data_IF_549333932279
#
_entry.id   IF_549333932279
#
_cell.length_a   1.000
_cell.length_b   1.000
_cell.length_c   1.000
_cell.angle_alpha   90.00
_cell.angle_beta   90.00
_cell.angle_gamma   90.00
#
_symmetry.space_group_name_H-M   'P 1'
#
loop_
_entity.id
_entity.type
_entity.pdbx_description
1 polymer ?
#
# COMPACT_ATOMS: atom_id res chain seq x y z
N UNK A 1 -31.83 1.33 11.03
CA UNK A 1 -32.40 0.18 10.15
C UNK A 1 -31.27 0.13 9.32
N UNK A 2 -29.91 -0.50 9.39
CA UNK A 2 -28.22 -0.59 8.62
C UNK A 2 -29.32 -1.15 7.26
N UNK A 3 -28.51 -0.29 6.84
CA UNK A 3 -28.83 -0.65 5.24
C UNK A 3 -27.44 -1.07 4.32
N UNK A 4 -27.38 -1.79 3.52
CA UNK A 4 -26.17 -2.49 3.09
C UNK A 4 -26.09 -1.61 1.99
N UNK A 5 -24.79 -1.12 1.55
CA UNK A 5 -24.62 -0.39 0.18
C UNK A 5 -23.77 -1.74 -0.67
N UNK A 6 -24.12 -2.05 -1.59
CA UNK A 6 -23.95 -3.09 -3.11
C UNK A 6 -23.23 -2.13 -4.04
N UNK A 7 -21.80 -2.55 -3.86
CA UNK A 7 -20.94 -1.47 -4.86
C UNK A 7 -20.81 -2.94 -5.97
N UNK A 8 -21.68 -2.61 -6.79
CA UNK A 8 -21.38 -3.78 -8.02
C UNK A 8 -20.31 -3.11 -9.00
N UNK A 9 -19.23 -3.11 -8.48
CA UNK A 9 -17.99 -2.84 -9.18
C UNK A 9 -17.59 -4.12 -10.63
N UNK A 10 -18.03 -3.47 -11.68
CA UNK A 10 -17.59 -4.49 -12.71
C UNK A 10 -16.19 -3.86 -13.28
N UNK A 11 -15.36 -4.87 -12.64
CA UNK A 11 -14.37 -4.90 -13.21
C UNK A 11 -13.73 -5.06 -14.77
N UNK A 12 -13.50 -3.97 -15.66
CA UNK A 12 -13.17 -4.64 -16.83
C UNK A 12 -11.79 -4.29 -16.82
N UNK A 13 -11.10 -5.26 -16.14
CA UNK A 13 -9.51 -5.42 -16.52
C UNK A 13 -9.17 -6.13 -18.01
N UNK A 14 -9.99 -5.02 -18.83
CA UNK A 14 -8.99 -5.21 -20.30
C UNK A 14 -7.54 -5.79 -20.15
N UNK A 15 -6.74 -6.84 -19.61
CA UNK A 15 -5.71 -6.80 -19.36
C UNK A 15 -5.11 -6.48 -21.34
N UNK A 16 -4.09 -6.20 -21.46
CA UNK A 16 -3.94 -5.87 -22.42
C UNK A 16 -3.41 -7.08 -22.92
N UNK A 17 -4.40 -7.83 -23.30
CA UNK A 17 -4.28 -8.69 -24.32
C UNK A 17 -3.43 -8.70 -25.88
N UNK A 18 -2.46 -9.05 -26.28
CA UNK A 18 -1.57 -8.36 -27.84
C UNK A 18 -2.90 -9.05 -28.28
N UNK A 19 -3.40 -8.00 -29.27
CA UNK A 19 -3.97 -8.23 -30.65
C UNK A 19 -3.80 -8.39 -31.50
N UNK A 20 -2.81 -9.83 -31.13
CA UNK A 20 -2.43 -10.54 -32.55
C UNK A 20 -2.95 -11.80 -32.43
N UNK A 21 -3.85 -12.11 -33.44
CA UNK A 21 -5.10 -12.69 -33.49
C UNK A 21 -3.21 -14.18 -33.33
N UNK A 22 -4.52 -15.21 -33.45
CA UNK A 22 -3.88 -16.65 -33.26
C UNK A 22 -3.92 -17.02 -34.82
N UNK A 23 -2.71 -16.51 -35.15
CA UNK A 23 -2.43 -16.73 -36.61
C UNK A 23 -1.54 -18.36 -36.52
N UNK A 24 -1.79 -19.34 -37.04
CA UNK A 24 -1.64 -20.62 -36.81
C UNK A 24 0.46 -20.30 -36.79
N UNK A 25 0.81 -21.31 -35.71
CA UNK A 25 2.30 -21.37 -34.93
C UNK A 25 3.19 -21.94 -36.10
N UNK A 26 3.03 -21.98 -37.45
CA UNK A 26 4.01 -22.17 -38.79
C UNK A 26 4.43 -21.34 -39.64
N UNK A 27 4.44 -19.94 -39.34
CA UNK A 27 4.38 -18.96 -40.45
C UNK A 27 5.22 -17.78 -39.93
N UNK A 28 5.85 -17.97 -38.39
CA UNK A 28 6.70 -16.87 -37.75
C UNK A 28 8.09 -17.52 -38.02
N UNK A 29 8.82 -15.51 -38.40
CA UNK A 29 10.41 -15.94 -38.67
C UNK A 29 11.04 -16.15 -37.14
N UNK A 30 12.22 -16.67 -37.40
CA UNK A 30 12.56 -16.97 -36.11
C UNK A 30 13.42 -15.58 -35.38
N UNK A 31 13.06 -14.40 -35.78
CA UNK A 31 13.00 -13.03 -35.17
C UNK A 31 11.80 -12.81 -34.25
N UNK A 32 10.81 -13.50 -35.00
CA UNK A 32 9.23 -13.30 -33.93
C UNK A 32 9.03 -14.31 -33.13
N UNK A 33 9.78 -15.70 -33.51
CA UNK A 33 9.67 -16.36 -32.33
C UNK A 33 10.57 -15.89 -31.01
N UNK A 34 11.75 -15.53 -31.41
CA UNK A 34 12.78 -14.85 -30.20
C UNK A 34 12.16 -14.25 -29.70
N UNK A 35 11.00 -12.91 -30.45
CA UNK A 35 10.36 -11.63 -30.05
C UNK A 35 9.02 -12.30 -29.05
N UNK A 36 8.57 -13.59 -28.82
CA UNK A 36 7.70 -13.75 -28.48
C UNK A 36 8.30 -14.31 -27.24
N UNK A 37 9.28 -15.20 -27.54
CA UNK A 37 10.38 -15.66 -26.02
C UNK A 37 10.64 -14.78 -25.19
N UNK A 38 10.93 -13.52 -25.39
CA UNK A 38 11.27 -12.66 -24.52
C UNK A 38 9.95 -11.37 -24.21
N UNK A 39 8.51 -11.90 -24.37
CA UNK A 39 7.53 -11.48 -23.73
C UNK A 39 6.94 -12.05 -22.61
N UNK A 40 7.34 -12.24 -21.50
CA UNK A 40 6.91 -12.76 -20.18
C UNK A 40 6.14 -11.61 -19.51
N UNK A 41 4.69 -11.79 -19.57
CA UNK A 41 4.05 -11.69 -18.72
C UNK A 41 3.14 -10.02 -18.95
N UNK A 42 3.66 -9.69 -20.09
CA UNK A 42 3.00 -8.04 -20.90
C UNK A 42 4.59 -7.24 -20.72
N UNK A 43 5.65 -8.01 -20.98
CA UNK A 43 7.11 -7.50 -20.10
C UNK A 43 7.84 -7.52 -21.95
N UNK A 44 8.40 -6.35 -22.24
CA UNK A 44 9.79 -6.93 -23.58
C UNK A 44 10.86 -7.31 -22.35
N UNK A 45 11.65 -8.10 -22.80
CA UNK A 45 13.08 -8.39 -22.03
C UNK A 45 14.16 -8.33 -23.45
N UNK A 46 15.18 -7.73 -22.57
CA UNK A 46 16.76 -7.90 -23.23
C UNK A 46 17.50 -8.34 -22.60
N UNK A 47 18.74 -8.98 -23.20
CA UNK A 47 19.43 -9.79 -22.51
C UNK A 47 20.69 -9.48 -23.10
N UNK A 48 22.22 -9.19 -22.62
CA UNK A 48 23.27 -9.46 -23.10
C UNK A 48 23.57 -11.06 -23.63
N UNK A 49 24.36 -10.67 -24.47
CA UNK A 49 24.56 -12.33 -24.70
C UNK A 49 25.28 -13.40 -24.03
N UNK A 50 25.84 -12.61 -22.84
CA UNK A 50 27.04 -12.91 -21.56
C UNK A 50 25.74 -13.23 -20.44
N UNK A 51 24.43 -13.05 -20.49
CA UNK A 51 23.42 -13.21 -19.39
C UNK A 51 24.00 -12.12 -18.07
N UNK A 52 24.70 -11.33 -18.34
CA UNK A 52 25.15 -10.32 -17.23
C UNK A 52 24.91 -9.41 -16.69
N UNK A 53 23.79 -9.06 -18.05
CA UNK A 53 22.68 -7.43 -18.06
C UNK A 53 21.46 -7.91 -18.64
N UNK A 54 20.40 -8.00 -17.90
CA UNK A 54 18.78 -8.15 -18.82
C UNK A 54 18.54 -7.06 -18.20
N UNK A 55 17.35 -6.51 -19.26
CA UNK A 55 16.50 -5.29 -18.62
C UNK A 55 15.16 -5.47 -19.27
N UNK A 56 14.64 -5.19 -18.33
CA UNK A 56 12.89 -5.41 -18.64
C UNK A 56 12.17 -3.89 -18.92
N UNK A 57 11.00 -3.95 -19.77
CA UNK A 57 10.14 -3.07 -19.85
C UNK A 57 8.30 -3.18 -19.93
N UNK A 58 7.87 -2.84 -19.49
CA UNK A 58 6.71 -2.83 -19.04
C UNK A 58 5.89 -1.71 -18.61
N UNK A 59 4.57 -2.06 -19.05
CA UNK A 59 3.79 -1.20 -18.27
C UNK A 59 2.04 -1.47 -18.10
N UNK A 60 0.91 -0.53 -17.68
CA UNK A 60 0.01 -0.94 -17.93
C UNK A 60 -1.13 0.61 -18.04
N UNK A 61 -2.15 0.30 -18.50
CA UNK A 61 -3.07 1.06 -18.28
C UNK A 61 -4.39 0.52 -17.53
N UNK A 62 -4.73 1.28 -16.73
CA UNK A 62 -6.15 0.77 -15.88
C UNK A 62 -7.22 2.20 -16.07
N UNK A 63 -8.63 1.40 -16.67
CA UNK A 63 -9.71 2.54 -16.33
C UNK A 63 -10.51 1.92 -15.48
N UNK A 64 -11.05 2.54 -14.48
CA UNK A 64 -11.96 2.31 -13.31
C UNK A 64 -13.34 3.13 -13.75
N UNK A 65 -14.49 2.36 -14.16
CA UNK A 65 -15.77 3.24 -13.85
C UNK A 65 -16.71 2.74 -12.69
N UNK A 66 -17.37 3.50 -12.08
CA UNK A 66 -18.27 3.27 -11.27
C UNK A 66 -19.95 4.25 -11.86
N UNK A 67 -20.79 4.06 -10.90
CA UNK A 67 -21.62 4.51 -10.84
C UNK A 67 -22.54 4.16 -9.59
N UNK A 68 -22.89 5.26 -9.12
CA UNK A 68 -23.12 5.17 -7.73
C UNK A 68 -24.92 5.70 -7.78
N UNK A 69 -25.75 4.84 -7.18
CA UNK A 69 -26.89 4.88 -6.71
C UNK A 69 -27.26 5.66 -5.21
N UNK A 70 -27.72 7.07 -5.71
CA UNK A 70 -27.89 8.23 -4.30
C UNK A 70 -28.36 8.00 -3.18
N UNK A 71 -27.91 7.98 -2.13
CA UNK A 71 -29.38 7.50 -1.02
C UNK A 71 -28.92 8.53 -0.19
N UNK A 72 -27.65 8.86 0.82
CA UNK A 72 -27.56 10.23 1.58
C UNK A 72 -26.52 11.27 1.22
N UNK A 73 -25.55 10.79 0.93
CA UNK A 73 -24.53 11.13 -0.04
C UNK A 73 -24.31 11.56 -1.45
N UNK A 74 -24.26 12.38 -2.25
CA UNK A 74 -23.90 12.57 -3.47
C UNK A 74 -23.00 12.22 -3.24
N UNK A 75 -22.44 11.58 -5.18
CA UNK A 75 -21.25 10.76 -5.18
C UNK A 75 -21.34 11.03 -7.02
N UNK A 76 -19.81 11.57 -7.38
CA UNK A 76 -19.66 11.57 -8.47
C UNK A 76 -19.83 10.45 -9.59
N UNK A 77 -20.87 9.94 -10.22
CA UNK A 77 -20.23 8.60 -11.08
C UNK A 77 -19.50 9.22 -12.22
N UNK A 78 -18.99 8.34 -13.10
CA UNK A 78 -17.94 8.48 -13.78
C UNK A 78 -17.07 6.98 -14.35
N UNK A 79 -15.83 7.69 -15.01
CA UNK A 79 -15.03 6.90 -15.57
C UNK A 79 -13.69 7.59 -15.35
N UNK A 80 -12.43 7.09 -14.84
CA UNK A 80 -10.92 7.70 -14.18
C UNK A 80 -9.94 6.76 -14.60
N UNK A 81 -9.11 7.31 -15.54
CA UNK A 81 -7.74 6.46 -15.51
C UNK A 81 -7.09 6.30 -13.72
N UNK A 82 -7.31 4.68 -13.41
CA UNK A 82 -6.75 4.59 -12.80
C UNK A 82 -5.08 4.01 -12.25
N UNK A 83 -4.56 3.86 -13.26
CA UNK A 83 -3.26 3.82 -13.90
C UNK A 83 -2.86 4.24 -15.10
N UNK A 84 -1.87 4.12 -15.07
CA UNK A 84 -0.77 5.04 -16.32
C UNK A 84 0.68 5.04 -15.84
N UNK A 85 1.20 3.54 -15.73
CA UNK A 85 2.09 3.09 -15.45
C UNK A 85 3.41 2.96 -16.81
N UNK A 86 4.36 3.45 -16.03
CA UNK A 86 5.53 2.37 -16.42
C UNK A 86 6.13 1.89 -15.96
N UNK A 87 6.96 0.28 -16.20
CA UNK A 87 7.70 -0.29 -15.26
C UNK A 87 9.21 -0.69 -15.98
N UNK A 88 10.55 -0.66 -15.43
CA UNK A 88 11.56 -1.16 -15.64
C UNK A 88 12.17 -1.64 -14.61
N UNK A 89 12.81 -3.04 -14.87
CA UNK A 89 13.53 -4.15 -14.36
C UNK A 89 14.69 -4.18 -14.99
N UNK A 90 15.38 -4.12 -14.50
CA UNK A 90 17.32 -4.20 -14.73
C UNK A 90 17.73 -5.20 -13.55
N UNK A 91 18.56 -6.30 -14.42
CA UNK A 91 20.01 -7.25 -13.45
C UNK A 91 20.99 -7.28 -14.02
N UNK A 92 21.86 -6.43 -13.05
CA UNK A 92 23.50 -6.73 -13.30
C UNK A 92 23.87 -8.16 -12.49
N UNK A 93 24.30 -8.81 -13.38
CA UNK A 93 24.51 -10.36 -12.89
C UNK A 93 24.08 -10.86 -11.96
N UNK A 94 24.11 -11.86 -11.57
CA UNK A 94 23.71 -12.49 -10.25
C UNK A 94 22.96 -11.73 -8.99
N UNK A 95 23.43 -10.66 -8.38
CA UNK A 95 24.14 -9.95 -7.05
C UNK A 95 23.05 -8.88 -7.41
N UNK A 96 22.44 -8.47 -8.54
CA UNK A 96 21.96 -6.79 -8.08
C UNK A 96 20.83 -6.59 -9.42
N UNK A 97 19.64 -5.87 -8.51
CA UNK A 97 18.61 -5.87 -9.42
C UNK A 97 17.82 -4.30 -9.15
N UNK A 98 17.33 -3.83 -9.91
CA UNK A 98 16.89 -2.42 -9.87
C UNK A 98 15.61 -2.06 -10.41
N UNK A 99 15.06 -1.76 -9.60
CA UNK A 99 12.72 -1.23 -10.17
C UNK A 99 12.80 0.05 -9.93
N UNK A 100 12.36 0.67 -11.36
CA UNK A 100 12.10 1.63 -11.45
C UNK A 100 10.60 1.46 -11.79
N UNK A 101 9.42 1.97 -10.97
CA UNK A 101 7.80 1.93 -11.70
C UNK A 101 6.79 3.24 -11.08
N UNK A 102 6.99 3.94 -12.67
CA UNK A 102 6.50 5.48 -12.69
C UNK A 102 4.68 5.47 -13.09
N UNK A 103 3.84 6.33 -12.46
CA UNK A 103 2.29 6.06 -12.39
C UNK A 103 2.09 7.04 -12.64
N UNK A 104 1.58 7.67 -14.32
CA UNK A 104 1.41 9.27 -14.69
C UNK A 104 -0.08 9.53 -14.42
N UNK A 105 -0.81 8.43 -13.70
CA UNK A 105 -2.04 8.72 -13.17
C UNK A 105 -2.14 9.36 -12.52
N UNK A 106 -1.07 9.32 -11.04
CA UNK A 106 -1.34 9.58 -9.76
C UNK A 106 -0.92 10.67 -9.63
N UNK A 107 -1.09 11.39 -8.69
CA UNK A 107 -0.18 12.63 -8.15
C UNK A 107 0.78 12.64 -7.47
N UNK A 108 1.18 11.24 -6.53
CA UNK A 108 2.48 10.44 -6.29
C UNK A 108 2.93 9.67 -7.44
N UNK A 109 3.70 10.35 -8.63
CA UNK A 109 3.74 9.58 -9.21
C UNK A 109 5.23 8.57 -9.98
N UNK A 110 6.12 8.77 -8.95
CA UNK A 110 7.03 7.52 -8.42
C UNK A 110 6.72 6.51 -7.18
N UNK A 111 6.56 5.69 -7.99
CA UNK A 111 5.86 4.46 -7.25
C UNK A 111 7.37 3.28 -6.42
N UNK A 112 7.67 2.79 -7.43
CA UNK A 112 9.08 2.36 -7.14
C UNK A 112 10.56 2.79 -7.52
N UNK A 113 11.46 3.15 -6.97
CA UNK A 113 12.69 3.63 -7.02
C UNK A 113 13.88 2.73 -6.34
N UNK A 114 13.99 1.50 -7.10
CA UNK A 114 15.18 0.96 -5.74
C UNK A 114 16.23 -0.01 -6.48
N UNK A 115 17.27 -0.18 -5.36
CA UNK A 115 18.29 -1.34 -5.83
C UNK A 115 18.23 -2.19 -4.71
N UNK A 116 18.04 -3.98 -5.04
CA UNK A 116 18.45 -4.97 -4.69
C UNK A 116 20.20 -5.52 -4.82
N UNK A 117 20.54 -5.33 -3.62
CA UNK A 117 21.56 -6.74 -3.30
C UNK A 117 21.39 -7.82 -2.73
N UNK A 118 20.93 -8.79 -3.46
CA UNK A 118 21.31 -10.30 -3.15
C UNK A 118 22.72 -10.69 -2.91
N UNK A 119 22.08 -10.86 -1.04
CA UNK A 119 23.33 -11.48 -0.66
C UNK A 119 23.77 -12.97 -0.43
N UNK A 120 22.50 -13.25 -0.32
CA UNK A 120 22.34 -15.02 -0.27
C UNK A 120 21.20 -15.41 -1.27
N UNK A 121 21.19 -16.73 -1.08
CA UNK A 121 19.78 -17.60 -2.19
C UNK A 121 18.52 -17.01 -1.58
N UNK A 122 18.40 -16.45 -0.54
CA UNK A 122 17.32 -16.47 0.27
C UNK A 122 17.04 -14.83 1.24
N UNK A 123 17.74 -14.38 1.05
CA UNK A 123 18.29 -12.42 1.17
C UNK A 123 19.04 -11.66 0.43
N UNK A 124 18.28 -10.88 0.70
CA UNK A 124 18.65 -9.13 -0.06
C UNK A 124 18.16 -8.04 0.90
N UNK A 125 19.57 -7.19 0.57
CA UNK A 125 19.39 -5.79 0.99
C UNK A 125 18.59 -4.76 -0.03
N UNK A 126 17.51 -3.55 0.16
CA UNK A 126 17.09 -3.10 -0.72
C UNK A 126 17.39 -1.76 0.16
N UNK A 127 17.18 -0.73 -1.32
CA UNK A 127 17.74 0.90 -0.86
C UNK A 127 16.67 1.48 -2.06
N UNK A 128 16.28 2.55 -1.52
CA UNK A 128 15.55 3.43 -2.49
C UNK A 128 13.97 3.91 -1.83
N UNK A 129 13.30 4.08 -2.90
CA UNK A 129 11.72 4.68 -2.40
C UNK A 129 10.99 3.00 -3.13
N UNK A 130 10.40 2.64 -1.51
CA UNK A 130 9.87 1.55 -2.18
C UNK A 130 8.69 1.06 -0.74
N UNK A 131 7.77 0.29 -0.92
CA UNK A 131 7.05 0.13 0.24
C UNK A 131 7.31 -0.45 1.48
N UNK A 132 6.75 0.28 2.42
CA UNK A 132 7.27 -0.66 4.14
C UNK A 132 6.83 -1.34 4.17
N UNK A 133 7.49 -2.45 4.83
CA UNK A 133 7.24 -4.27 5.17
C UNK A 133 6.02 -3.81 6.39
N UNK A 134 5.39 -3.29 6.01
CA UNK A 134 3.53 -3.50 7.60
C UNK A 134 2.48 -4.01 6.41
N UNK A 135 1.90 -4.60 6.88
CA UNK A 135 0.69 -5.42 6.21
C UNK A 135 1.09 -5.99 5.02
N UNK A 136 0.42 -6.92 4.84
CA UNK A 136 0.16 -7.49 3.54
C UNK A 136 -0.18 -7.16 2.56
N UNK A 137 -1.33 -6.85 2.67
CA UNK A 137 -1.79 -5.72 1.93
C UNK A 137 -1.63 -4.42 1.17
N UNK A 138 -0.85 -4.23 2.23
CA UNK A 138 -0.08 -3.23 1.95
C UNK A 138 1.12 -2.97 0.90
N UNK A 139 2.09 -3.95 1.03
CA UNK A 139 3.18 -4.41 0.29
C UNK A 139 2.62 -5.06 -1.23
N UNK A 140 1.54 -5.67 -1.21
CA UNK A 140 0.76 -6.31 -2.34
C UNK A 140 0.82 -5.44 -3.37
N UNK A 141 1.55 -5.95 -4.95
CA UNK A 141 1.11 -5.20 -6.01
C UNK A 141 -0.55 -5.39 -6.48
N UNK A 142 -0.63 -3.59 -6.88
CA UNK A 142 -2.04 -3.12 -7.20
C UNK A 142 -2.20 -4.42 -8.60
N UNK A 143 -1.85 -5.13 -9.04
CA UNK A 143 -2.21 -6.19 -9.96
C UNK A 143 -2.53 -7.47 -8.86
N UNK A 144 -2.34 -7.56 -8.16
CA UNK A 144 -2.71 -8.74 -7.73
C UNK A 144 -3.67 -8.54 -6.43
N UNK A 145 -4.55 -7.53 -6.62
CA UNK A 145 -5.78 -7.15 -5.92
C UNK A 145 -6.59 -7.79 -6.41
N UNK A 146 -7.58 -8.86 -6.12
CA UNK A 146 -9.03 -9.30 -6.72
C UNK A 146 -10.39 -8.42 -6.58
N UNK A 147 -9.42 -7.20 -5.90
CA UNK A 147 -10.79 -5.76 -5.89
C UNK A 147 -10.20 -5.09 -6.37
N UNK A 148 -11.06 -3.87 -6.81
CA UNK A 148 -10.30 -2.62 -7.46
C UNK A 148 -9.47 -1.96 -6.69
N UNK A 149 -9.50 -1.88 -5.68
CA UNK A 149 -8.70 -1.18 -4.65
C UNK A 149 -8.15 -1.98 -3.58
N UNK A 150 -7.40 -1.00 -2.39
CA UNK A 150 -7.18 -1.77 -0.95
C UNK A 150 -8.24 -2.15 -0.50
N UNK A 151 -8.27 -2.88 0.89
CA UNK A 151 -9.15 -2.76 1.76
C UNK A 151 -9.23 -1.12 2.23
N UNK A 152 -10.19 -0.45 3.02
CA UNK A 152 -10.63 0.92 3.64
C UNK A 152 -9.53 1.06 4.87
N UNK A 153 -9.45 -0.46 5.38
CA UNK A 153 -8.71 -0.19 6.42
C UNK A 153 -7.27 -0.55 6.34
N UNK A 154 -6.68 -0.84 5.19
CA UNK A 154 -5.29 -0.64 5.25
C UNK A 154 -5.14 0.61 4.30
N UNK A 155 -6.11 1.72 3.30
CA UNK A 155 -5.73 2.23 2.55
C UNK A 155 -5.73 3.54 4.39
N UNK A 156 -6.29 3.30 5.04
CA UNK A 156 -6.74 4.21 6.61
C UNK A 156 -5.54 4.17 7.42
N UNK A 157 -4.97 2.91 7.50
CA UNK A 157 -4.00 2.32 8.57
C UNK A 157 -2.87 2.35 8.38
N UNK A 158 -2.70 1.70 7.31
CA UNK A 158 -1.36 0.98 6.75
C UNK A 158 -0.48 1.98 6.28
N UNK A 159 0.93 1.72 5.95
CA UNK A 159 2.23 2.48 5.92
C UNK A 159 1.80 2.86 3.98
N UNK A 160 3.03 3.78 3.87
CA UNK A 160 3.18 4.60 2.46
C UNK A 160 4.20 3.76 1.73
N UNK A 161 4.90 4.33 0.93
CA UNK A 161 6.16 4.01 0.13
C UNK A 161 7.20 5.15 0.78
N UNK A 162 8.63 4.76 1.06
CA UNK A 162 9.46 5.68 1.73
C UNK A 162 10.79 5.71 1.58
N UNK A 163 11.75 6.64 1.34
CA UNK A 163 12.68 6.07 1.14
C UNK A 163 13.85 5.74 2.17
N UNK A 164 14.28 4.54 1.92
CA UNK A 164 14.84 3.72 2.95
C UNK A 164 15.66 2.46 2.61
N UNK A 165 16.07 1.72 3.87
CA UNK A 165 16.67 0.32 3.35
C UNK A 165 16.22 -0.10 4.58
N UNK A 166 16.10 -1.38 4.44
CA UNK A 166 15.79 -2.82 4.38
C UNK A 166 16.29 -4.17 3.78
N UNK A 167 16.66 -4.97 5.02
CA UNK A 167 17.16 -6.10 4.43
C UNK A 167 15.56 -7.40 5.02
N UNK A 168 15.77 -7.75 3.97
CA UNK A 168 14.41 -8.97 3.26
C UNK A 168 15.19 -10.52 3.87
N UNK A 169 15.25 -11.23 4.26
CA UNK A 169 15.26 -13.02 4.75
C UNK A 169 14.20 -13.95 4.56
N UNK A 170 14.18 -14.61 3.52
CA UNK A 170 13.23 -15.58 3.45
C UNK A 170 13.99 -17.34 3.34
N UNK A 171 13.09 -17.95 4.01
CA UNK A 171 13.64 -19.03 4.45
C UNK A 171 12.08 -20.24 4.23
N UNK A 172 12.13 -21.54 3.94
CA UNK A 172 10.79 -22.63 3.96
C UNK A 172 9.82 -22.27 4.79
N UNK A 173 10.20 -21.62 6.33
CA UNK A 173 9.22 -21.82 6.86
C UNK A 173 8.84 -20.30 7.94
N UNK A 174 9.91 -19.47 7.77
CA UNK A 174 9.58 -18.17 7.74
C UNK A 174 9.64 -17.60 6.78
N UNK A 175 9.74 -15.80 7.54
CA UNK A 175 9.68 -15.03 6.17
C UNK A 175 10.11 -13.68 7.12
N UNK A 176 11.22 -12.71 6.88
CA UNK A 176 11.46 -11.63 7.79
C UNK A 176 11.70 -10.63 6.90
N UNK A 177 11.47 -9.19 7.15
CA UNK A 177 11.29 -7.76 6.23
C UNK A 177 11.52 -6.85 7.32
N UNK A 178 12.78 -5.88 7.70
CA UNK A 178 12.81 -5.04 8.65
C UNK A 178 13.70 -3.95 7.97
N UNK A 179 13.64 -2.61 8.28
CA UNK A 179 14.39 -1.77 7.74
C UNK A 179 13.80 -0.24 8.66
N UNK A 180 15.06 1.10 8.06
CA UNK A 180 14.55 2.21 8.44
C UNK A 180 14.24 3.18 7.46
N UNK A 181 13.58 4.32 7.38
CA UNK A 181 13.07 4.24 6.61
C UNK A 181 12.66 6.18 6.95
N UNK A 182 12.79 6.83 5.85
CA UNK A 182 12.95 8.42 6.40
C UNK A 182 12.04 8.89 5.02
N UNK A 183 11.81 10.36 5.01
CA UNK A 183 10.53 10.95 4.33
C UNK A 183 9.68 9.98 3.14
N UNK A 184 8.31 10.29 2.96
CA UNK A 184 8.05 9.70 1.90
C UNK A 184 8.00 10.68 0.49
N UNK A 185 8.33 10.14 -0.60
CA UNK A 185 8.32 11.05 -1.51
C UNK A 185 7.16 11.50 -1.99
N UNK A 186 7.71 13.05 -2.25
CA UNK A 186 6.40 13.96 -2.61
C UNK A 186 7.28 14.79 -3.65
N UNK A 187 6.08 14.81 -4.15
CA UNK A 187 6.38 15.43 -5.96
C UNK A 187 7.33 16.61 -6.09
N UNK A 188 8.30 16.14 -6.84
CA UNK A 188 9.35 17.61 -6.64
C UNK A 188 8.89 18.76 -7.13
N UNK A 189 7.63 18.81 -7.55
CA UNK A 189 7.09 20.17 -8.05
C UNK A 189 6.49 21.03 -6.67
N UNK A 190 6.03 20.31 -5.11
CA UNK A 190 5.91 21.09 -4.34
C UNK A 190 7.10 21.18 -3.14
N UNK A 191 7.25 22.31 -3.50
CA UNK A 191 7.76 23.49 -2.60
C UNK A 191 8.14 22.94 -0.54
N UNK A 192 8.80 21.58 -0.43
CA UNK A 192 8.62 21.74 0.74
C UNK A 192 8.81 22.56 1.92
N UNK A 193 8.21 22.88 2.52
CA UNK A 193 8.32 23.57 3.71
C UNK A 193 9.45 23.45 4.58
N UNK A 194 10.19 23.98 5.43
CA UNK A 194 11.12 24.10 5.87
C UNK A 194 10.64 23.19 6.89
N UNK A 195 11.70 22.57 7.99
CA UNK A 195 11.42 21.95 9.31
C UNK A 195 12.04 20.10 9.05
N UNK A 196 11.74 19.26 10.23
CA UNK A 196 12.87 18.13 10.06
C UNK A 196 12.38 17.12 9.32
N UNK A 197 12.82 16.11 8.46
CA UNK A 197 12.39 14.88 7.96
C UNK A 197 11.85 14.02 9.36
N UNK A 198 10.91 13.30 9.26
CA UNK A 198 11.09 12.39 10.20
C UNK A 198 11.21 11.31 9.60
N UNK A 199 11.41 9.83 10.41
CA UNK A 199 11.99 8.62 10.25
C UNK A 199 10.57 7.57 10.89
N UNK A 200 11.34 6.52 10.17
CA UNK A 200 10.44 5.08 10.56
C UNK A 200 11.05 3.79 10.66
N UNK A 201 10.36 3.31 11.65
CA UNK A 201 11.67 1.84 11.56
C UNK A 201 10.15 0.86 11.41
N UNK A 202 10.49 0.03 10.28
CA UNK A 202 9.10 -0.83 9.73
C UNK A 202 9.85 -2.24 9.69
N UNK A 203 9.03 -3.47 10.15
CA UNK A 203 9.14 -4.92 10.47
C UNK A 203 7.86 -5.95 9.97
N UNK A 204 8.35 -6.59 9.34
CA UNK A 204 7.54 -7.87 9.28
C UNK A 204 7.99 -8.89 9.31
N UNK A 205 7.19 -10.01 10.46
CA UNK A 205 7.75 -11.41 10.78
C UNK A 205 6.68 -12.22 10.37
N UNK A 206 6.56 -13.25 9.76
CA UNK A 206 5.73 -14.63 9.13
C UNK A 206 6.44 -16.34 9.44
N UNK A 207 5.58 -16.60 10.32
CA UNK A 207 5.86 -18.40 10.46
C UNK A 207 4.88 -18.36 9.18
N UNK A 208 5.80 -20.12 8.32
CA UNK A 208 4.44 -19.87 7.20
C UNK A 208 5.12 -21.32 6.57
N UNK A 209 3.99 -22.20 5.95
CA UNK A 209 4.11 -23.54 5.60
C UNK A 209 3.51 -23.66 4.49
N UNK A 210 3.78 -24.53 3.16
CA UNK A 210 3.73 -24.20 2.04
C UNK A 210 3.79 -25.78 0.95
N UNK A 211 2.58 -26.05 0.37
CA UNK A 211 2.69 -27.36 -0.50
C UNK A 211 2.44 -26.85 -1.73
N UNK A 212 2.19 -28.18 -3.08
CA UNK A 212 2.07 -27.54 -3.95
C UNK A 212 0.72 -26.95 -3.99
N UNK A 213 -0.19 -27.36 -4.01
CA UNK A 213 -1.61 -26.97 -3.73
C UNK A 213 -1.93 -26.16 -2.33
N UNK A 214 -1.28 -26.01 -1.57
CA UNK A 214 -1.84 -25.16 -0.50
C UNK A 214 -0.90 -23.81 0.43
N UNK A 215 -1.33 -23.35 0.66
CA UNK A 215 -0.23 -22.88 1.60
C UNK A 215 -1.23 -22.11 2.91
N UNK A 216 -0.24 -21.51 4.50
CA UNK A 216 -0.83 -21.33 4.88
C UNK A 216 0.41 -20.07 5.84
N UNK A 217 0.09 -18.97 6.33
CA UNK A 217 0.85 -18.30 6.77
C UNK A 217 0.30 -16.95 8.22
N UNK A 218 0.99 -16.78 9.25
CA UNK A 218 0.32 -16.43 10.06
C UNK A 218 2.01 -15.31 10.69
N UNK A 219 1.43 -14.14 10.84
CA UNK A 219 2.69 -13.49 11.96
C UNK A 219 1.94 -11.92 12.15
N UNK A 220 3.06 -10.88 11.95
CA UNK A 220 2.89 -9.73 12.69
C UNK A 220 4.06 -8.46 11.71
N UNK A 221 3.34 -7.40 11.61
CA UNK A 221 4.21 -5.98 11.46
C UNK A 221 4.20 -5.15 12.57
N UNK A 222 4.93 -4.36 12.50
CA UNK A 222 5.14 -3.20 13.39
C UNK A 222 5.87 -2.13 12.47
N UNK A 223 5.51 -1.02 13.00
CA UNK A 223 6.03 0.68 12.48
C UNK A 223 5.90 1.17 13.53
N UNK A 224 7.09 2.22 13.94
CA UNK A 224 7.55 3.02 15.12
C UNK A 224 8.09 4.42 13.85
N UNK A 225 7.59 5.38 14.09
CA UNK A 225 8.64 6.60 13.65
C UNK A 225 8.00 7.56 14.40
N UNK A 226 8.47 8.83 13.94
CA UNK A 226 8.14 10.35 13.54
C UNK A 226 7.79 10.91 12.27
N UNK A 227 6.32 11.68 12.57
CA UNK A 227 6.56 12.30 11.10
C UNK A 227 6.96 13.56 10.52
N UNK A 228 6.96 13.42 9.61
CA UNK A 228 7.61 14.27 8.55
C UNK A 228 6.87 15.88 9.57
N UNK A 229 7.94 16.96 9.52
CA UNK A 229 7.33 18.45 10.24
C UNK A 229 7.05 19.23 8.57
N UNK A 230 5.69 19.90 9.21
CA UNK A 230 5.26 20.72 7.87
C UNK A 230 5.66 22.41 8.20
N UNK A 231 7.10 22.26 8.63
CA UNK A 231 7.58 23.78 8.68
C UNK A 231 8.26 24.41 10.38
N UNK A 232 8.11 25.52 10.64
CA UNK A 232 8.56 26.01 12.06
C UNK A 232 7.53 26.62 12.44
N UNK A 233 7.06 26.40 13.71
CA UNK A 233 6.31 27.19 14.65
C UNK A 233 7.11 27.69 15.69
N UNK A 234 7.15 29.44 15.62
CA UNK A 234 8.01 29.66 16.73
C UNK A 234 9.53 29.30 17.30
N UNK A 235 10.02 29.10 15.81
CA UNK A 235 11.51 28.68 15.73
C UNK A 235 11.67 27.26 15.99
N UNK A 236 10.32 26.39 16.06
CA UNK A 236 10.50 24.79 16.61
C UNK A 236 10.00 24.34 15.34
N UNK A 237 9.82 22.91 14.98
CA UNK A 237 9.17 22.00 13.95
C UNK A 237 8.49 21.19 14.77
N UNK A 238 8.76 20.88 16.16
CA UNK A 238 7.83 19.95 17.08
C UNK A 238 6.81 19.79 17.41
N UNK A 239 6.07 20.93 17.09
CA UNK A 239 4.68 20.60 17.39
C UNK A 239 3.96 21.05 15.60
N UNK A 240 4.74 20.93 14.39
CA UNK A 240 4.69 20.76 13.24
C UNK A 240 4.10 19.75 12.08
N UNK A 241 3.67 18.81 13.49
CA UNK A 241 3.79 17.26 12.69
C UNK A 241 1.87 17.19 12.45
N UNK A 242 1.69 16.48 11.37
CA UNK A 242 0.50 15.78 11.24
C UNK A 242 0.05 14.66 10.55
N UNK A 243 -0.21 14.35 11.01
CA UNK A 243 -0.64 12.79 10.07
C UNK A 243 -2.34 12.87 9.64
N UNK A 244 -2.74 12.50 8.84
CA UNK A 244 -4.14 12.12 8.30
C UNK A 244 -4.21 10.70 7.77
N UNK A 245 -5.25 10.01 8.40
CA UNK A 245 -5.74 8.81 7.90
C UNK A 245 -6.83 8.88 7.60
N UNK A 246 -7.00 8.25 6.05
CA UNK A 246 -8.27 8.54 5.30
C UNK A 246 -8.73 7.77 4.44
N UNK A 247 -9.61 7.51 4.11
CA UNK A 247 -9.61 6.44 2.87
C UNK A 247 -11.30 6.78 1.96
N UNK A 248 -11.29 6.64 0.72
CA UNK A 248 -12.40 6.92 0.42
C UNK A 248 -13.14 5.16 -0.14
N UNK A 249 -14.14 5.35 -0.55
CA UNK A 249 -15.49 3.47 -1.06
C UNK A 249 -14.36 2.56 -1.42
N UNK A 250 -13.23 2.42 -1.85
CA UNK A 250 -12.88 1.42 -2.81
C UNK A 250 -12.49 1.68 -4.11
N UNK A 251 -13.16 2.75 -4.61
CA UNK A 251 -13.15 2.98 -5.59
C UNK A 251 -12.36 4.33 -5.67
N UNK A 252 -11.82 4.35 -7.06
CA UNK A 252 -10.98 5.49 -7.51
C UNK A 252 -11.43 6.74 -7.91
N UNK A 253 -13.04 6.49 -8.57
CA UNK A 253 -13.90 7.36 -9.26
C UNK A 253 -14.40 8.45 -8.13
N UNK A 254 -14.75 8.26 -7.73
CA UNK A 254 -14.92 9.21 -6.53
C UNK A 254 -14.06 9.48 -5.37
N UNK A 255 -13.55 10.67 -4.95
CA UNK A 255 -12.46 11.24 -3.84
C UNK A 255 -13.38 11.30 -2.72
N UNK A 256 -13.86 11.05 -2.42
CA UNK A 256 -15.25 11.51 -1.33
C UNK A 256 -14.53 10.50 -0.16
N UNK A 257 -13.91 11.36 1.24
CA UNK A 257 -13.51 10.62 2.24
C UNK A 257 -14.07 9.81 2.96
N UNK A 258 -14.66 8.33 3.26
CA UNK A 258 -15.78 8.15 4.40
C UNK A 258 -14.78 8.15 5.50
N UNK A 259 -13.56 7.84 5.52
CA UNK A 259 -12.75 7.73 6.79
C UNK A 259 -11.99 8.84 6.85
N UNK A 260 -11.69 9.60 7.72
CA UNK A 260 -11.05 10.73 8.10
C UNK A 260 -10.79 11.17 9.22
N UNK A 261 -9.24 11.05 9.60
CA UNK A 261 -9.28 11.55 11.15
C UNK A 261 -7.91 12.27 10.52
N UNK A 262 -8.20 13.52 11.25
CA UNK A 262 -6.54 14.16 11.29
C UNK A 262 -5.76 14.24 12.74
N UNK A 263 -4.67 14.15 13.00
CA UNK A 263 -4.60 14.23 14.17
C UNK A 263 -2.79 15.23 13.80
N UNK A 264 -3.14 16.24 14.97
CA UNK A 264 -1.83 17.58 14.90
C UNK A 264 -1.24 16.74 16.00
N UNK A 265 -0.07 17.59 15.94
CA UNK A 265 0.94 17.57 16.71
C UNK A 265 1.52 16.58 17.18
N UNK A 266 2.11 15.77 16.52
CA UNK A 266 2.49 14.32 16.79
C UNK A 266 3.70 14.30 16.80
N UNK A 267 3.77 13.43 18.01
CA UNK A 267 5.13 13.16 18.38
C UNK A 267 5.85 12.04 18.04
N UNK A 268 4.96 10.87 17.81
CA UNK A 268 5.47 9.58 17.31
C UNK A 268 3.99 9.00 17.33
N UNK A 269 4.57 7.60 15.97
CA UNK A 269 3.48 6.77 15.59
C UNK A 269 3.71 5.91 15.90
N UNK A 270 2.93 4.24 16.84
CA UNK A 270 3.76 3.61 16.62
C UNK A 270 2.46 2.75 16.27
N UNK A 271 2.43 1.76 15.29
CA UNK A 271 1.16 0.88 14.54
C UNK A 271 1.78 -0.91 14.78
N UNK A 272 0.58 -1.65 14.84
CA UNK A 272 1.03 -2.86 15.27
C UNK A 272 -0.14 -3.64 13.47
N UNK A 273 0.43 -5.14 12.95
CA UNK A 273 -0.29 -5.61 12.46
C UNK A 273 -0.22 -6.61 12.79
N UNK A 274 -1.20 -7.85 12.68
CA UNK A 274 -1.56 -9.27 12.71
C UNK A 274 -2.44 -9.32 11.41
N UNK A 275 -1.46 -10.86 11.01
CA UNK A 275 -2.40 -11.21 9.70
C UNK A 275 -1.92 -12.49 10.07
N UNK A 276 -2.98 -13.30 8.63
CA UNK A 276 -3.00 -14.79 7.91
C UNK A 276 -3.82 -14.59 7.16
N UNK A 277 -3.03 -15.59 6.51
CA UNK A 277 -3.74 -16.32 5.41
C UNK A 277 -3.46 -17.82 4.95
N UNK A 278 -4.52 -18.56 4.20
CA UNK A 278 -5.16 -19.82 4.09
C UNK A 278 -4.85 -19.78 2.54
N UNK A 279 -4.49 -20.83 1.91
CA UNK A 279 -5.32 -21.07 0.23
C UNK A 279 -4.93 -22.83 0.06
N UNK A 280 -6.04 -23.44 0.02
CA UNK A 280 -6.05 -24.21 -0.73
C UNK A 280 -6.94 -24.91 -2.09
N UNK A 281 -5.96 -25.14 -3.10
CA UNK A 281 -6.44 -25.47 -4.56
C UNK A 281 -7.29 -24.28 -4.79
N UNK A 282 -8.68 -24.15 -5.52
CA UNK A 282 -9.16 -23.04 -6.04
C UNK A 282 -9.86 -22.05 -4.67
N UNK A 283 -8.96 -22.22 -3.40
CA UNK A 283 -9.93 -21.11 -2.42
C UNK A 283 -8.78 -21.02 -1.75
N UNK A 284 -9.22 -19.44 -1.05
CA UNK A 284 -8.04 -18.81 -0.15
C UNK A 284 -9.15 -18.17 0.76
N UNK A 285 -8.62 -17.87 1.78
CA UNK A 285 -8.89 -16.92 3.17
C UNK A 285 -7.87 -16.21 3.55
N UNK A 286 -8.03 -14.66 3.77
CA UNK A 286 -6.88 -14.00 4.50
C UNK A 286 -7.33 -13.12 4.89
N UNK A 287 -6.84 -12.41 6.34
CA UNK A 287 -6.99 -12.24 7.50
C UNK A 287 -6.04 -10.97 7.95
N UNK A 288 -6.31 -9.20 8.06
CA UNK A 288 -5.60 -8.58 8.84
C UNK A 288 -6.15 -7.70 9.73
N UNK A 289 -5.13 -7.21 10.63
CA UNK A 289 -6.01 -6.38 11.54
C UNK A 289 -4.74 -5.59 11.98
N UNK A 290 -5.34 -3.94 12.03
CA UNK A 290 -4.30 -3.44 12.45
C UNK A 290 -4.89 -2.01 13.36
N UNK A 291 -3.72 -1.66 14.37
CA UNK A 291 -3.58 -0.88 15.04
C UNK A 291 -2.56 0.27 14.77
N UNK A 292 -3.22 1.65 15.17
CA UNK A 292 -2.62 2.26 15.31
C UNK A 292 -2.61 3.63 16.45
N UNK A 293 -1.38 3.84 17.35
CA UNK A 293 -0.68 4.79 18.49
C UNK A 293 -0.41 5.75 18.15
N UNK A 294 -0.91 7.14 18.30
CA UNK A 294 -0.48 8.35 18.17
C UNK A 294 0.10 9.39 19.42
N UNK A 295 1.08 9.66 20.01
CA UNK A 295 1.97 10.17 21.01
C UNK A 295 1.65 11.79 20.59
N UNK A 296 1.19 12.38 21.11
CA UNK A 296 1.28 13.89 21.02
C UNK A 296 2.30 14.67 21.91
N UNK A 297 2.55 15.67 21.45
CA UNK A 297 3.38 16.58 22.02
C UNK A 297 2.56 17.28 23.29
N UNK A 298 2.87 17.53 24.37
CA UNK A 298 2.06 17.75 24.90
C UNK A 298 2.56 19.28 25.68
N UNK A 299 3.94 19.26 25.43
CA UNK A 299 4.24 20.81 26.60
C UNK A 299 3.76 22.01 25.51
N UNK A 300 3.30 22.25 24.25
CA UNK A 300 2.90 22.74 23.76
C UNK A 300 1.89 23.34 23.52
N UNK A 301 0.67 21.96 23.59
CA UNK A 301 -0.54 22.44 23.96
C UNK A 301 -0.91 22.82 25.74
N UNK A 302 0.22 22.13 26.27
CA UNK A 302 -0.09 22.93 27.84
C UNK A 302 0.11 24.21 27.90
N UNK A 303 0.98 24.78 27.40
CA UNK A 303 1.41 26.05 26.92
C UNK A 303 0.83 27.17 26.62
N UNK A 304 0.12 26.57 25.24
CA UNK A 304 -1.06 26.98 24.67
C UNK A 304 -2.71 27.08 25.53
N UNK A 305 -3.13 26.07 25.73
CA UNK A 305 -3.89 25.86 26.48
C UNK A 305 -4.13 26.59 28.11
N UNK A 306 -2.92 26.81 28.49
CA UNK A 306 -3.11 27.85 29.60
C UNK A 306 -2.97 29.14 29.85
N UNK A 307 -2.09 29.54 28.92
CA UNK A 307 -2.54 30.54 28.43
C UNK A 307 -4.08 31.44 28.12
N UNK A 308 -4.70 30.66 26.91
CA UNK A 308 -5.59 30.82 26.75
C UNK A 308 -6.73 30.69 27.68
N UNK A 309 -6.59 29.48 28.43
CA UNK A 309 -7.20 29.28 29.62
C UNK A 309 -7.31 30.20 29.98
N UNK A 310 -6.21 30.69 30.85
CA UNK A 310 -6.29 32.09 31.79
C UNK A 310 -7.10 33.20 30.98
N UNK A 311 -7.08 33.40 29.87
CA UNK A 311 -7.42 34.67 29.24
C UNK A 311 -9.32 34.10 29.29
N UNK A 312 -9.09 33.13 28.83
CA UNK A 312 -11.15 32.65 28.77
C UNK A 312 -11.96 32.37 29.73
N UNK A 313 -10.70 31.57 31.12
CA UNK A 313 -11.20 31.99 32.29
C UNK A 313 -11.56 33.20 33.43
N UNK A 314 -10.89 34.43 32.55
CA UNK A 314 -10.82 35.71 32.90
C UNK A 314 -12.28 36.47 32.32
N UNK A 315 -12.26 36.24 31.16
CA UNK A 315 -13.59 36.80 30.46
C UNK A 315 -14.81 36.22 30.25
N UNK A 316 -14.39 35.01 30.69
CA UNK A 316 -15.84 33.78 30.63
C UNK A 316 -16.04 32.88 31.83
N UNK A 317 -16.08 32.92 33.28
CA UNK A 317 -15.75 32.44 34.21
C UNK A 317 -17.06 31.22 34.22
N UNK A 318 -18.18 31.52 33.59
CA UNK A 318 -19.01 30.39 33.29
C UNK A 318 -18.91 29.43 32.19
N UNK A 319 -18.32 29.22 31.37
CA UNK A 319 -17.96 28.48 30.17
C UNK A 319 -17.22 26.79 30.38
N UNK A 320 -18.22 26.14 30.93
CA UNK A 320 -17.88 24.55 30.96
C UNK A 320 -17.28 24.22 29.37
N UNK A 321 -17.71 25.09 28.52
CA UNK A 321 -17.67 24.46 27.42
C UNK A 321 -15.77 24.62 27.12
N UNK A 322 -14.88 25.35 27.81
CA UNK A 322 -13.81 25.57 27.75
C UNK A 322 -13.02 24.60 28.12
N UNK A 323 -13.42 23.16 28.77
CA UNK A 323 -13.27 21.89 28.94
C UNK A 323 -12.96 20.91 27.33
N UNK A 324 -13.97 21.72 26.76
CA UNK A 324 -14.49 20.53 25.78
C UNK A 324 -13.26 20.83 24.45
N UNK A 325 -13.25 22.71 24.38
CA UNK A 325 -12.57 23.37 23.33
C UNK A 325 -11.08 23.05 23.73
N UNK A 326 -10.57 22.46 24.87
CA UNK A 326 -9.13 22.32 25.28
C UNK A 326 -8.72 20.94 25.91
N UNK A 327 -10.01 19.60 25.43
CA UNK A 327 -9.69 18.20 25.64
C UNK A 327 -8.64 17.40 24.36
N UNK A 328 -7.70 18.44 24.19
CA UNK A 328 -6.64 18.18 23.20
C UNK A 328 -5.44 17.32 23.19
N UNK A 329 -5.60 17.03 24.57
CA UNK A 329 -3.99 16.08 24.69
C UNK A 329 -4.16 14.91 25.05
N UNK A 330 -5.30 14.05 24.46
CA UNK A 330 -5.56 12.76 24.20
C UNK A 330 -4.55 12.04 23.23
N UNK A 331 -3.83 11.00 23.33
CA UNK A 331 -3.33 10.32 22.56
C UNK A 331 -4.57 9.62 21.20
N UNK A 332 -4.09 9.78 20.19
CA UNK A 332 -4.93 8.96 19.12
C UNK A 332 -4.72 7.50 19.17
N UNK A 333 -5.57 6.81 19.28
CA UNK A 333 -5.85 5.44 19.26
C UNK A 333 -6.87 5.22 17.71
N UNK A 334 -6.52 4.15 16.98
CA UNK A 334 -7.44 3.75 16.17
C UNK A 334 -6.90 2.58 15.37
N UNK A 335 -8.19 1.57 15.13
CA UNK A 335 -7.77 0.05 14.78
C UNK A 335 -9.34 0.00 13.65
N UNK A 336 -8.36 -1.19 12.90
CA UNK A 336 -9.28 -2.29 11.92
C UNK A 336 -9.12 -3.59 11.68
N UNK A 337 -9.82 -4.27 10.82
CA UNK A 337 -9.80 -5.24 10.11
C UNK A 337 -10.47 -5.72 9.34
N UNK A 338 -9.54 -6.43 8.23
CA UNK A 338 -10.17 -6.83 7.23
C UNK A 338 -9.91 -8.45 6.82
N UNK A 339 -11.11 -9.27 6.61
CA UNK A 339 -11.50 -10.97 6.28
C UNK A 339 -11.36 -10.35 4.44
N UNK A 340 -10.94 -11.13 3.72
CA UNK A 340 -11.16 -11.42 2.73
C UNK A 340 -11.25 -13.07 2.53
N UNK A 341 -11.95 -13.57 1.07
CA UNK A 341 -12.02 -14.91 0.63
C UNK A 341 -12.42 -14.65 -0.67
N UNK A 342 -11.69 -15.99 -1.28
CA UNK A 342 -11.93 -15.78 -2.75
C UNK A 342 -12.20 -17.55 -3.46
N UNK A 343 -12.96 -17.40 -4.58
CA UNK A 343 -13.12 -19.04 -5.08
C UNK A 343 -12.75 -19.04 -6.69
N UNK A 344 -11.92 -19.54 -7.01
CA UNK A 344 -11.62 -19.78 -8.47
C UNK A 344 -12.57 -21.06 -8.77
N UNK A 345 -13.59 -20.08 -9.93
CA UNK A 345 -14.93 -21.12 -10.51
C UNK A 345 -13.94 -21.71 -11.65
N UNK A 346 -13.32 -20.95 -12.75
CA UNK A 346 -12.53 -21.73 -13.78
C UNK A 346 -10.90 -20.58 -13.57
N UNK A 347 -10.02 -21.68 -13.77
CA UNK A 347 -8.70 -21.58 -13.93
C UNK A 347 -7.70 -22.14 -13.39
N UNK A 348 -6.32 -21.53 -12.91
CA UNK A 348 -5.54 -22.33 -12.38
C UNK A 348 -5.82 -22.63 -10.90
N UNK A 349 -5.33 -23.11 -9.66
CA UNK A 349 -4.96 -22.87 -8.59
C UNK A 349 -4.26 -21.57 -7.78
N UNK A 350 -4.92 -21.54 -6.84
CA UNK A 350 -4.15 -20.10 -6.01
C UNK A 350 -2.94 -20.91 -6.01
N UNK A 351 -1.73 -19.73 -6.05
CA UNK A 351 -0.52 -19.82 -5.72
C UNK A 351 0.66 -19.01 -4.85
N UNK A 352 1.18 -19.37 -3.89
CA UNK A 352 1.71 -18.71 -2.97
C UNK A 352 3.20 -18.16 -3.56
N UNK A 353 3.38 -16.84 -3.30
CA UNK A 353 4.67 -16.19 -3.62
C UNK A 353 5.79 -16.41 -2.73
N UNK A 354 6.58 -17.17 -2.46
CA UNK A 354 7.21 -17.14 -1.36
C UNK A 354 8.60 -16.03 -0.89
N UNK A 355 9.01 -15.57 -2.29
CA UNK A 355 10.02 -14.26 -1.53
C UNK A 355 8.76 -13.02 -1.19
N UNK A 356 7.90 -12.86 -1.50
CA UNK A 356 6.80 -11.78 -1.26
C UNK A 356 6.11 -12.10 0.11
N UNK A 357 5.87 -13.50 0.41
CA UNK A 357 4.83 -14.21 1.53
C UNK A 357 3.50 -13.36 1.40
N UNK A 358 3.27 -13.71 -0.29
CA UNK A 358 1.87 -13.53 -0.47
C UNK A 358 1.27 -14.25 -1.55
N UNK A 359 0.21 -14.11 -1.74
CA UNK A 359 -1.18 -14.54 -2.68
C UNK A 359 -0.81 -13.88 -4.17
N UNK A 360 -0.35 -14.79 -4.96
CA UNK A 360 0.10 -14.32 -6.65
C UNK A 360 -1.45 -14.06 -7.16
N UNK A 361 -1.88 -13.05 -8.26
CA UNK A 361 -2.80 -12.91 -9.29
C UNK A 361 -3.01 -14.83 -10.34
N UNK A 362 -4.01 -15.23 -10.01
CA UNK A 362 -4.25 -16.78 -10.97
C UNK A 362 -3.31 -16.04 -12.39
N UNK A 363 -2.91 -16.82 -12.92
CA UNK A 363 -2.07 -16.99 -14.23
C UNK A 363 -3.11 -17.61 -15.23
N UNK A 364 -3.37 -16.59 -16.76
CA UNK A 364 -4.72 -17.47 -17.74
C UNK A 364 -5.49 -16.83 -17.33
N UNK A 365 -6.65 -16.97 -18.39
CA UNK A 365 -7.71 -17.09 -18.38
C UNK A 365 -8.05 -17.88 -17.14
N UNK A 366 -9.34 -17.12 -16.14
CA UNK A 366 -9.70 -17.27 -14.91
C UNK A 366 -10.52 -16.21 -14.54
N UNK A 367 -11.87 -17.37 -13.97
CA UNK A 367 -12.99 -16.21 -13.37
C UNK A 367 -12.98 -17.13 -11.92
N UNK A 368 -13.03 -15.92 -11.25
CA UNK A 368 -13.09 -15.74 -9.72
C UNK A 368 -14.12 -15.05 -9.12
N UNK A 369 -15.17 -15.67 -8.30
CA UNK A 369 -15.69 -14.88 -6.36
C UNK A 369 -14.99 -14.57 -5.58
N UNK A 370 -14.76 -13.42 -5.01
CA UNK A 370 -14.37 -12.72 -3.86
C UNK A 370 -15.32 -11.84 -2.86
N UNK A 371 -15.11 -11.77 -2.05
CA UNK A 371 -15.66 -11.31 -0.66
C UNK A 371 -14.57 -10.82 0.07
N UNK A 372 -15.20 -9.46 0.57
CA UNK A 372 -14.28 -8.81 1.35
C UNK A 372 -15.34 -8.13 2.55
N UNK A 373 -15.11 -8.39 3.70
CA UNK A 373 -15.84 -7.33 4.59
C UNK A 373 -14.62 -6.55 5.45
N UNK A 374 -14.80 -5.49 5.75
CA UNK A 374 -13.77 -3.97 6.32
C UNK A 374 -14.68 -3.71 7.71
N UNK A 375 -13.99 -3.22 8.95
CA UNK A 375 -14.06 -2.38 9.44
C UNK A 375 -13.30 -1.51 10.34
N UNK A 376 -13.08 -0.18 10.48
CA UNK A 376 -12.25 0.61 10.62
C UNK A 376 -13.18 1.78 11.73
N UNK A 377 -12.25 1.86 12.70
CA UNK A 377 -13.00 2.31 14.26
C UNK A 377 -11.83 3.56 13.94
N UNK A 378 -11.74 5.50 13.54
CA UNK A 378 -11.17 6.10 13.63
C UNK A 378 -11.73 7.58 14.24
N UNK A 379 -12.22 7.01 15.62
CA UNK A 379 -13.09 7.42 16.32
C UNK A 379 -11.93 7.47 17.63
#
# INVERSE_FOLDING_TARGET
MKKYILALGVCCMAGAMPLFAQESNSELTEAQRELQGYMDEGLVKFKSDNDKFSFRVGGRVAIDGAHYIDDYTDRGSGAKFSAARIRIISKIGSKVDMKLDVDFASKNWLKDAYLRWHTNKNGFLRVGNFAEPFSAENIQSTMDYPFINKSATVAALGTGRAIGVSYRYYHKYFWAEGGVFSQKFSNPTEVVKGGDMGYALSARLLGRVSGDDWAFHAGGSVNYGRPDANGFTNGSDDYNRTVTLSSNLESCVDNTKFLNATINNVKTGLKFGAEVMASYKKVYVKGEWLHADYVRERDWDYNFTSSLGTLLSTMFPTLSAYQGLMGVDQDAKFYGYTVEAGFMILGKNYRYNSVDALMNRPKGKSLEVVARFNHTDLN
#
